data_IF_199272215724
#
_entry.id   IF_199272215724
#
_cell.length_a   1.000
_cell.length_b   1.000
_cell.length_c   1.000
_cell.angle_alpha   90.00
_cell.angle_beta   90.00
_cell.angle_gamma   90.00
#
_symmetry.space_group_name_H-M   'P 1'
#
loop_
_entity.id
_entity.type
_entity.pdbx_description
1 polymer ?
#
# COMPACT_ATOMS: atom_id res chain seq x y z
N UNK A 1 -6.45 -12.76 -30.70
CA UNK A 1 -7.43 -12.20 -31.40
C UNK A 1 -6.85 -10.42 -31.27
N UNK A 2 -7.48 -9.70 -32.47
CA UNK A 2 -6.76 -8.33 -32.60
C UNK A 2 -7.94 -6.91 -31.54
N UNK A 3 -6.76 -5.72 -31.73
CA UNK A 3 -7.10 -4.48 -31.04
C UNK A 3 -7.73 -3.75 -31.92
N UNK A 4 -8.13 -2.64 -31.47
CA UNK A 4 -7.25 -1.17 -31.64
C UNK A 4 -7.60 -0.49 -30.83
N UNK A 5 -7.14 0.91 -30.75
CA UNK A 5 -5.80 1.97 -31.59
C UNK A 5 -6.53 3.59 -30.99
N UNK A 6 -5.33 3.87 -30.84
CA UNK A 6 -5.14 6.01 -30.88
C UNK A 6 -4.71 6.21 -31.97
N UNK A 7 -5.80 7.37 -32.52
CA UNK A 7 -5.59 7.95 -33.37
C UNK A 7 -4.68 9.29 -33.04
N UNK A 8 -3.95 9.85 -34.01
CA UNK A 8 -3.60 11.31 -34.40
C UNK A 8 -2.88 11.50 -36.07
N UNK A 9 -2.90 12.36 -36.70
CA UNK A 9 -2.80 12.59 -38.23
C UNK A 9 -1.45 13.29 -37.62
N UNK A 10 -0.17 12.83 -38.21
CA UNK A 10 0.57 13.96 -39.07
C UNK A 10 1.28 13.64 -39.84
N UNK A 11 0.65 14.43 -41.40
CA UNK A 11 1.47 14.11 -42.48
C UNK A 11 2.49 15.00 -42.87
N UNK A 12 3.53 14.59 -43.30
CA UNK A 12 4.82 15.32 -44.04
C UNK A 12 5.46 14.59 -45.16
N UNK A 13 4.98 14.81 -46.40
CA UNK A 13 5.08 14.00 -47.41
C UNK A 13 7.00 13.90 -48.24
N UNK A 14 7.51 13.24 -48.36
CA UNK A 14 8.59 13.00 -49.28
C UNK A 14 9.56 14.03 -49.71
N UNK A 15 10.98 13.28 -49.68
CA UNK A 15 11.47 13.16 -51.10
C UNK A 15 12.47 12.19 -51.09
N UNK A 16 12.57 11.09 -51.67
CA UNK A 16 13.14 9.93 -52.20
C UNK A 16 15.24 10.55 -52.55
N UNK A 17 15.95 9.65 -52.16
CA UNK A 17 16.85 9.02 -52.94
C UNK A 17 18.18 9.17 -53.02
N UNK A 18 18.51 7.40 -52.63
CA UNK A 18 20.19 6.95 -52.78
C UNK A 18 21.18 7.17 -52.18
N UNK A 19 21.80 5.94 -51.84
CA UNK A 19 23.24 5.53 -51.73
C UNK A 19 22.96 4.69 -51.12
N UNK A 20 23.67 3.07 -51.50
CA UNK A 20 24.33 2.36 -50.43
C UNK A 20 26.08 2.90 -49.99
N UNK A 21 26.67 2.67 -49.03
CA UNK A 21 27.83 2.85 -49.42
C UNK A 21 28.13 2.14 -47.56
N UNK A 22 29.26 1.53 -48.02
CA UNK A 22 30.14 0.40 -46.89
C UNK A 22 30.68 0.83 -46.43
N UNK A 23 31.07 1.17 -45.34
CA UNK A 23 32.93 1.84 -45.07
C UNK A 23 32.79 1.03 -43.59
N UNK A 24 33.44 0.36 -43.43
CA UNK A 24 34.14 -0.16 -42.30
C UNK A 24 34.88 0.71 -41.34
N UNK A 25 34.93 -0.02 -40.07
CA UNK A 25 36.11 0.60 -39.24
C UNK A 25 35.08 0.90 -37.95
N UNK A 26 35.42 0.46 -36.74
CA UNK A 26 35.04 0.69 -35.17
C UNK A 26 33.96 -0.23 -34.71
N UNK A 27 34.48 -1.27 -34.45
CA UNK A 27 34.55 -2.14 -32.93
C UNK A 27 34.85 -1.27 -32.07
N UNK A 28 33.95 -0.42 -31.63
CA UNK A 28 33.51 0.12 -30.02
C UNK A 28 32.47 -0.08 -29.90
N UNK A 29 31.68 -1.58 -29.50
CA UNK A 29 30.27 -1.39 -28.75
C UNK A 29 30.61 -0.51 -27.17
N UNK A 30 29.68 0.64 -27.63
CA UNK A 30 29.26 1.22 -26.13
C UNK A 30 28.66 0.10 -25.17
N UNK A 31 29.10 -0.48 -24.09
CA UNK A 31 28.43 -1.44 -23.33
C UNK A 31 27.36 0.21 -22.46
N UNK A 32 25.81 0.09 -22.73
CA UNK A 32 25.06 0.22 -22.00
C UNK A 32 25.40 -0.35 -20.65
N UNK A 33 25.91 0.27 -19.69
CA UNK A 33 25.66 0.12 -18.15
C UNK A 33 24.26 0.54 -17.90
N UNK A 34 23.38 -0.69 -18.40
CA UNK A 34 21.74 -0.35 -17.56
C UNK A 34 22.47 -0.37 -16.31
N UNK A 35 22.33 0.40 -15.67
CA UNK A 35 22.69 0.62 -14.08
C UNK A 35 21.19 0.18 -13.76
N UNK A 36 20.60 -0.76 -13.33
CA UNK A 36 19.63 -1.50 -12.80
C UNK A 36 19.96 -1.02 -11.80
N UNK A 37 18.85 0.09 -11.29
CA UNK A 37 18.98 1.08 -9.89
C UNK A 37 17.96 -0.31 -9.31
N UNK A 38 18.70 -0.54 -8.27
CA UNK A 38 18.10 -1.87 -7.27
C UNK A 38 16.85 -0.96 -6.68
N UNK A 39 16.02 -1.37 -6.83
CA UNK A 39 14.66 -0.87 -6.29
C UNK A 39 14.34 -1.50 -5.04
N UNK A 40 14.76 -1.57 -3.98
CA UNK A 40 14.22 -2.38 -3.00
C UNK A 40 12.67 -1.77 -2.44
N UNK A 41 11.96 -2.28 -2.88
CA UNK A 41 10.51 -2.38 -2.22
C UNK A 41 10.24 -2.94 -1.22
N UNK A 42 9.71 -2.05 -0.22
CA UNK A 42 9.41 -2.64 1.21
C UNK A 42 7.06 -2.64 0.69
N UNK A 43 7.08 -3.83 1.55
CA UNK A 43 5.63 -4.42 1.32
C UNK A 43 5.10 -4.93 2.89
N UNK A 44 4.27 -3.94 3.27
CA UNK A 44 3.56 -4.04 4.23
C UNK A 44 1.49 -4.57 3.76
N UNK A 45 1.65 -5.45 5.42
CA UNK A 45 0.16 -6.30 4.87
C UNK A 45 -0.16 -6.12 6.15
N UNK A 46 -1.61 -5.99 5.94
CA UNK A 46 -2.80 -5.51 7.07
C UNK A 46 -3.56 -6.73 7.23
N UNK A 47 -3.75 -7.31 8.74
CA UNK A 47 -4.58 -8.32 8.84
C UNK A 47 -5.61 -8.09 9.92
N UNK A 48 -7.00 -8.01 9.81
CA UNK A 48 -7.62 -8.02 11.19
C UNK A 48 -8.61 -8.83 11.32
N UNK A 49 -9.27 -9.20 12.55
CA UNK A 49 -10.12 -10.45 12.76
C UNK A 49 -10.98 -10.01 14.36
N UNK A 50 -12.08 -10.14 14.30
CA UNK A 50 -13.35 -9.94 15.37
C UNK A 50 -14.45 -10.82 15.53
N UNK A 51 -14.59 -11.40 16.82
CA UNK A 51 -15.51 -12.41 17.05
C UNK A 51 -16.30 -11.79 17.77
N UNK A 52 -16.69 -10.77 17.99
CA UNK A 52 -17.64 -10.03 18.43
C UNK A 52 -17.72 -8.36 17.93
N UNK A 53 -18.94 -7.49 18.32
CA UNK A 53 -19.16 -6.21 17.89
C UNK A 53 -17.53 -5.44 17.91
N UNK A 54 -16.90 -5.37 19.26
CA UNK A 54 -16.11 -4.63 19.14
C UNK A 54 -14.78 -5.02 18.53
N UNK A 55 -14.19 -3.84 17.32
CA UNK A 55 -12.94 -4.41 16.58
C UNK A 55 -11.92 -3.87 16.66
N UNK A 56 -10.98 -3.76 16.35
CA UNK A 56 -9.62 -2.98 15.52
C UNK A 56 -10.23 -2.08 14.14
N UNK A 57 -10.09 -0.94 13.82
CA UNK A 57 -10.44 0.05 13.14
C UNK A 57 -8.78 0.51 12.27
N UNK A 58 -8.39 1.22 12.89
CA UNK A 58 -7.46 1.66 12.52
C UNK A 58 -5.71 1.51 13.34
N UNK A 59 -4.99 1.40 13.06
CA UNK A 59 -3.65 1.28 13.70
C UNK A 59 -2.66 2.13 12.99
N UNK A 60 -2.36 3.33 13.82
CA UNK A 60 -1.36 4.11 12.96
C UNK A 60 -0.05 3.51 12.93
N UNK A 61 0.86 3.49 11.55
CA UNK A 61 1.83 3.26 11.19
C UNK A 61 3.03 3.45 12.40
N UNK A 62 3.34 4.87 12.90
CA UNK A 62 4.12 5.60 13.65
C UNK A 62 3.61 4.96 14.91
N UNK A 63 2.67 4.38 15.48
CA UNK A 63 2.37 3.72 16.57
C UNK A 63 2.36 4.51 17.80
N UNK A 64 1.10 5.83 17.08
CA UNK A 64 0.61 7.34 18.01
C UNK A 64 -0.48 6.55 18.37
N UNK A 65 -1.29 6.06 18.28
CA UNK A 65 -2.67 5.28 18.16
C UNK A 65 -2.97 3.89 17.78
N UNK A 66 -4.34 3.38 18.52
CA UNK A 66 -4.97 2.24 17.88
C UNK A 66 -6.39 2.58 18.36
N UNK A 67 -7.58 2.97 16.81
CA UNK A 67 -9.14 3.04 17.14
C UNK A 67 -9.46 1.55 16.88
N UNK A 68 -10.59 1.85 18.05
CA UNK A 68 -11.16 0.48 18.10
C UNK A 68 -12.49 0.56 18.04
N UNK A 69 -13.35 -0.01 17.28
CA UNK A 69 -14.71 0.39 16.72
C UNK A 69 -15.68 -0.51 17.25
N UNK A 70 -16.65 -0.33 17.69
CA UNK A 70 -18.15 -1.09 18.05
C UNK A 70 -19.04 -0.75 16.77
N UNK A 71 -19.10 -1.90 15.79
CA UNK A 71 -19.58 -2.08 14.52
C UNK A 71 -21.05 -2.69 15.30
N UNK A 72 -21.32 -3.37 16.24
CA UNK A 72 -23.00 -3.78 16.69
C UNK A 72 -23.65 -2.67 16.93
N UNK A 73 -25.13 -3.00 16.74
CA UNK A 73 -26.54 -2.02 16.93
C UNK A 73 -26.47 -1.79 18.67
N UNK A 74 -25.99 -2.48 19.50
CA UNK A 74 -25.92 -2.15 20.71
C UNK A 74 -24.75 -1.84 21.44
N UNK A 75 -25.12 -0.74 22.43
CA UNK A 75 -23.75 -0.56 23.51
C UNK A 75 -22.77 -1.35 24.42
N UNK A 76 -21.40 -1.71 23.90
CA UNK A 76 -20.73 -2.17 24.75
C UNK A 76 -20.11 -1.91 26.13
N UNK A 77 -20.27 -1.98 26.88
CA UNK A 77 -19.47 -1.94 28.40
C UNK A 77 -18.20 -2.77 28.12
N UNK A 78 -17.45 -1.97 28.28
CA UNK A 78 -16.04 -2.43 28.50
C UNK A 78 -15.35 -2.81 29.28
N UNK A 79 -15.68 -2.74 30.96
CA UNK A 79 -15.64 -2.74 31.85
C UNK A 79 -14.77 -4.37 31.88
N UNK A 80 -13.73 -4.68 32.40
CA UNK A 80 -12.71 -5.86 32.05
C UNK A 80 -12.25 -6.31 30.84
N UNK A 81 -12.75 -5.33 29.93
CA UNK A 81 -11.65 -5.60 28.57
C UNK A 81 -10.39 -4.90 28.39
N UNK A 82 -9.52 -5.44 28.37
CA UNK A 82 -7.67 -5.55 27.84
C UNK A 82 -7.84 -5.28 26.95
N UNK A 83 -6.56 -4.18 25.75
CA UNK A 83 -5.74 -4.07 24.48
C UNK A 83 -4.76 -4.36 24.90
N UNK A 84 -4.10 -5.14 24.39
CA UNK A 84 -2.66 -5.99 24.45
C UNK A 84 -2.19 -5.49 22.89
N UNK A 85 -0.47 -4.50 23.12
CA UNK A 85 -0.16 -4.23 21.63
C UNK A 85 1.61 -5.46 22.08
N UNK A 86 1.49 -6.13 20.89
CA UNK A 86 3.09 -6.83 21.53
C UNK A 86 3.78 -6.80 20.08
N UNK A 87 4.71 -5.76 19.93
CA UNK A 87 5.62 -5.67 18.79
C UNK A 87 6.82 -6.65 19.42
N UNK A 88 7.32 -7.75 18.36
CA UNK A 88 8.16 -8.81 18.36
C UNK A 88 7.57 -9.63 19.74
N UNK A 89 8.80 -9.52 20.86
CA UNK A 89 8.79 -9.85 22.27
C UNK A 89 8.29 -9.18 23.20
N UNK A 90 7.81 -7.93 23.48
CA UNK A 90 7.60 -6.78 24.21
C UNK A 90 6.10 -6.72 24.15
N UNK A 91 5.67 -6.35 25.33
CA UNK A 91 4.40 -6.38 25.41
C UNK A 91 3.28 -5.40 26.44
N UNK A 92 2.41 -4.16 25.68
CA UNK A 92 2.08 -3.49 26.56
C UNK A 92 0.60 -3.57 26.80
N UNK A 93 -0.38 -3.45 27.78
CA UNK A 93 -1.73 -3.38 27.79
C UNK A 93 -1.93 -2.25 28.62
N UNK A 94 -3.59 -1.92 27.71
CA UNK A 94 -4.31 -0.85 28.10
C UNK A 94 -5.71 -1.40 28.87
N UNK A 95 -6.02 -1.20 30.06
CA UNK A 95 -7.36 -1.48 30.59
C UNK A 95 -8.15 -0.42 30.49
N UNK A 96 -9.54 -0.82 30.04
CA UNK A 96 -10.58 0.11 30.20
C UNK A 96 -11.10 0.37 31.48
N UNK A 97 -11.45 1.76 31.62
CA UNK A 97 -12.13 2.18 32.86
C UNK A 97 -13.25 1.29 33.24
N UNK A 98 -13.91 1.13 34.40
CA UNK A 98 -14.92 0.54 34.72
C UNK A 98 -16.16 0.81 34.04
N UNK A 99 -16.68 2.43 33.88
CA UNK A 99 -17.27 2.88 33.32
C UNK A 99 -17.48 3.45 32.14
N UNK A 100 -16.49 2.92 31.06
CA UNK A 100 -16.37 3.47 29.97
C UNK A 100 -17.17 2.21 28.78
N UNK A 101 -17.94 2.81 27.66
CA UNK A 101 -18.93 2.16 27.27
C UNK A 101 -18.50 2.47 25.79
N UNK A 102 -18.21 1.99 24.90
CA UNK A 102 -18.34 2.44 23.52
C UNK A 102 -19.52 2.26 22.94
N UNK A 103 -20.10 3.60 22.69
CA UNK A 103 -21.62 3.21 22.05
C UNK A 103 -21.88 2.26 20.58
N UNK A 104 -22.94 1.86 20.28
CA UNK A 104 -23.24 1.00 18.65
C UNK A 104 -22.76 2.43 17.82
N UNK A 105 -22.17 1.69 16.67
CA UNK A 105 -21.71 2.57 15.54
C UNK A 105 -19.52 3.75 15.93
N UNK A 106 -19.94 3.61 16.94
CA UNK A 106 -18.85 4.29 17.50
C UNK A 106 -17.27 4.14 17.51
N UNK A 107 -16.27 4.52 17.20
CA UNK A 107 -15.51 4.98 17.30
C UNK A 107 -14.59 5.55 18.40
N UNK A 108 -13.13 4.94 19.50
CA UNK A 108 -12.48 5.28 20.50
C UNK A 108 -11.12 5.15 19.95
N UNK A 109 -10.48 6.46 20.38
CA UNK A 109 -9.22 6.22 19.71
C UNK A 109 -7.96 6.50 20.76
#
# INVERSE_FOLDING_TARGET
MLSPSPSARVTVSRASSSRSVRTSHGKRKRVDVEEQEASSSVSISHSASATGPVCIDETDTDGKFICLQNTGEEDQAMVGFEMMKTIENDSATYKFTPKFILKAGQKVT
#
